data_IF_326468683606
#
_entry.id   IF_326468683606
#
_cell.length_a   1.000
_cell.length_b   1.000
_cell.length_c   1.000
_cell.angle_alpha   90.00
_cell.angle_beta   90.00
_cell.angle_gamma   90.00
#
_symmetry.space_group_name_H-M   'P 1'
#
loop_
_entity.id
_entity.type
_entity.pdbx_description
1 polymer ?
#
# COMPACT_ATOMS: atom_id res chain seq x y z
N UNK A 1 -20.52 -21.18 16.74
CA UNK A 1 -19.41 -19.66 16.73
C UNK A 1 -19.47 -19.67 18.23
N UNK A 2 -18.81 -18.81 19.08
CA UNK A 2 -18.60 -18.62 20.59
C UNK A 2 -19.34 -17.14 20.41
N UNK A 3 -20.11 -16.86 21.14
CA UNK A 3 -20.54 -15.45 21.75
C UNK A 3 -19.71 -14.71 22.48
N UNK A 4 -19.10 -13.35 21.78
CA UNK A 4 -18.73 -12.71 22.66
C UNK A 4 -19.37 -11.26 22.82
N UNK A 5 -19.60 -10.66 24.07
CA UNK A 5 -20.27 -9.77 24.79
C UNK A 5 -19.29 -8.28 24.63
N UNK A 6 -19.64 -7.66 23.62
CA UNK A 6 -19.17 -6.18 23.12
C UNK A 6 -19.90 -5.16 23.87
N UNK A 7 -18.77 -3.92 24.42
CA UNK A 7 -19.42 -2.52 25.27
C UNK A 7 -20.68 -1.55 24.09
N UNK A 8 -21.03 -1.09 24.45
CA UNK A 8 -22.28 -0.64 23.99
C UNK A 8 -21.29 0.81 22.95
N UNK A 9 -20.24 0.98 23.09
CA UNK A 9 -19.43 2.17 22.94
C UNK A 9 -18.76 1.40 21.48
N UNK A 10 -18.49 0.29 21.66
CA UNK A 10 -17.95 -0.91 20.39
C UNK A 10 -18.67 -1.25 19.27
N UNK A 11 -20.18 -1.46 19.96
CA UNK A 11 -21.26 -1.41 18.89
C UNK A 11 -21.64 -0.37 18.42
N UNK A 12 -21.64 0.79 18.96
CA UNK A 12 -21.92 1.73 17.94
C UNK A 12 -20.51 1.59 16.57
N UNK A 13 -19.28 1.92 17.03
CA UNK A 13 -18.59 1.97 16.47
C UNK A 13 -18.81 0.60 15.54
N UNK A 14 -18.43 -0.11 15.47
CA UNK A 14 -18.92 -1.23 14.36
C UNK A 14 -19.87 -0.74 13.54
N UNK A 15 -21.40 -0.02 13.95
CA UNK A 15 -22.43 -0.13 12.86
C UNK A 15 -22.22 1.56 12.30
N UNK A 16 -21.07 1.81 13.05
CA UNK A 16 -20.25 3.36 11.85
C UNK A 16 -19.92 2.82 11.14
N UNK A 17 -19.24 1.15 10.80
CA UNK A 17 -18.85 0.59 9.77
C UNK A 17 -16.91 0.22 9.96
N UNK A 18 -16.85 0.57 11.23
CA UNK A 18 -15.18 0.46 11.84
C UNK A 18 -15.39 -0.93 12.08
N UNK A 19 -14.35 -2.00 10.85
CA UNK A 19 -14.08 -3.25 11.28
C UNK A 19 -13.14 -3.52 12.80
N UNK A 20 -12.38 -3.00 12.90
CA UNK A 20 -11.11 -3.48 13.61
C UNK A 20 -11.76 -3.07 15.03
N UNK A 21 -11.45 -4.20 15.93
CA UNK A 21 -11.63 -4.81 16.92
C UNK A 21 -9.97 -4.96 17.46
N UNK A 22 -10.67 -4.08 18.89
CA UNK A 22 -9.17 -3.77 19.90
C UNK A 22 -9.79 -4.01 21.45
N UNK A 23 -8.91 -4.17 22.57
CA UNK A 23 -8.54 -5.10 23.98
C UNK A 23 -10.37 -4.06 24.53
N UNK A 24 -10.31 -2.87 24.02
CA UNK A 24 -11.27 -1.65 24.54
C UNK A 24 -12.42 -1.98 24.61
N UNK A 25 -12.75 -2.88 23.46
CA UNK A 25 -14.27 -3.24 22.86
C UNK A 25 -15.03 -4.43 23.95
N UNK A 26 -13.89 -5.07 24.66
CA UNK A 26 -14.67 -6.00 25.30
C UNK A 26 -14.36 -5.69 26.94
N UNK A 27 -15.32 -6.31 27.65
CA UNK A 27 -15.45 -5.79 29.17
C UNK A 27 -14.77 -6.60 30.06
N UNK A 28 -14.48 -7.67 29.16
CA UNK A 28 -13.72 -8.67 29.92
C UNK A 28 -11.97 -8.77 29.29
N UNK A 29 -11.10 -9.12 30.03
CA UNK A 29 -9.91 -9.52 29.17
C UNK A 29 -10.13 -10.82 28.15
N UNK A 30 -9.73 -11.00 26.78
CA UNK A 30 -9.90 -11.77 25.88
C UNK A 30 -9.13 -12.85 25.57
N UNK A 31 -8.87 -14.26 25.58
CA UNK A 31 -8.16 -14.92 24.91
C UNK A 31 -8.62 -16.24 24.23
N UNK A 32 -8.31 -15.60 23.04
CA UNK A 32 -8.59 -16.48 21.47
C UNK A 32 -7.08 -17.16 20.91
N UNK A 33 -8.01 -18.02 20.21
CA UNK A 33 -7.30 -18.55 19.04
C UNK A 33 -6.73 -18.28 18.01
N UNK A 34 -5.70 -17.73 17.18
CA UNK A 34 -5.32 -16.68 15.66
C UNK A 34 -6.90 -17.55 14.66
N UNK A 35 -7.39 -17.04 14.33
CA UNK A 35 -8.65 -16.94 13.43
C UNK A 35 -9.63 -17.21 13.65
N UNK A 36 -9.98 -17.60 15.29
CA UNK A 36 -10.99 -18.08 15.72
C UNK A 36 -12.12 -16.82 15.38
N UNK A 37 -13.16 -18.11 15.09
CA UNK A 37 -14.48 -16.82 14.67
C UNK A 37 -15.29 -16.98 15.67
N UNK A 38 -16.25 -15.68 15.97
CA UNK A 38 -17.28 -15.18 16.86
C UNK A 38 -18.12 -14.72 16.40
N UNK A 39 -19.28 -14.57 17.22
CA UNK A 39 -20.42 -14.14 17.30
C UNK A 39 -20.35 -12.56 18.18
N UNK A 40 -20.37 -11.63 17.88
CA UNK A 40 -20.52 -10.33 18.97
C UNK A 40 -22.08 -9.94 18.86
N UNK A 41 -22.36 -10.01 20.69
CA UNK A 41 -23.04 -9.43 20.83
C UNK A 41 -23.19 -8.37 21.92
N UNK A 42 -24.55 -7.85 22.18
CA UNK A 42 -24.42 -6.67 23.19
C UNK A 42 -24.88 -7.39 24.22
N UNK A 43 -24.88 -6.31 25.19
CA UNK A 43 -25.02 -6.94 26.77
C UNK A 43 -26.40 -7.62 27.35
N UNK A 44 -27.31 -7.30 25.76
CA UNK A 44 -28.51 -8.10 26.22
C UNK A 44 -28.62 -9.57 25.39
N UNK A 45 -27.06 -9.87 24.93
CA UNK A 45 -27.29 -11.03 24.14
C UNK A 45 -27.95 -11.00 22.71
N UNK A 46 -28.06 -9.97 22.05
CA UNK A 46 -28.23 -9.55 20.74
C UNK A 46 -27.39 -9.50 20.11
N UNK A 47 -27.36 -10.00 18.87
CA UNK A 47 -26.48 -10.06 17.42
C UNK A 47 -26.28 -8.91 17.13
N UNK A 48 -25.28 -8.62 16.99
CA UNK A 48 -24.33 -7.51 16.76
C UNK A 48 -23.96 -7.43 15.14
N UNK A 49 -22.83 -8.68 15.26
CA UNK A 49 -21.62 -8.51 14.21
C UNK A 49 -21.15 -10.24 13.97
N UNK A 50 -20.47 -10.46 12.87
CA UNK A 50 -19.88 -11.52 13.23
C UNK A 50 -18.21 -11.23 12.87
N UNK A 51 -16.88 -11.74 13.55
CA UNK A 51 -15.94 -11.37 13.61
C UNK A 51 -14.53 -12.75 13.31
N UNK A 52 -13.54 -12.47 13.22
CA UNK A 52 -12.99 -13.01 13.09
C UNK A 52 -11.46 -13.07 14.50
N UNK A 53 -10.73 -13.53 15.36
CA UNK A 53 -10.24 -12.89 16.22
C UNK A 53 -8.30 -13.37 15.62
N UNK A 54 -7.42 -11.85 15.45
CA UNK A 54 -6.13 -12.23 15.14
C UNK A 54 -5.32 -11.18 16.06
N UNK A 55 -4.16 -11.54 16.14
CA UNK A 55 -2.94 -10.35 16.50
C UNK A 55 -2.26 -10.01 15.82
N UNK A 56 -2.52 -8.27 16.30
CA UNK A 56 -1.72 -7.31 14.99
C UNK A 56 -1.36 -5.76 16.11
N UNK A 57 -0.77 -5.39 15.37
CA UNK A 57 -0.26 -4.07 16.25
C UNK A 57 -1.49 -3.35 16.40
N UNK A 58 -2.44 -2.97 15.92
CA UNK A 58 -3.58 -1.91 16.27
C UNK A 58 -4.79 -2.79 16.93
N UNK A 59 -4.62 -3.86 16.86
CA UNK A 59 -5.86 -4.38 17.52
C UNK A 59 -6.28 -6.51 17.68
N UNK A 60 -7.09 -6.72 17.80
CA UNK A 60 -7.12 -8.28 18.02
C UNK A 60 -8.15 -9.11 17.30
N UNK A 61 -8.75 -8.56 16.03
CA UNK A 61 -9.55 -8.83 14.85
C UNK A 61 -10.30 -7.92 14.46
N UNK A 62 -11.01 -8.40 13.70
CA UNK A 62 -11.54 -7.83 12.65
C UNK A 62 -12.95 -8.51 12.20
N UNK A 63 -14.24 -7.40 12.18
CA UNK A 63 -15.45 -7.77 11.72
C UNK A 63 -15.31 -7.53 10.43
N UNK A 64 -16.29 -8.74 9.90
CA UNK A 64 -15.92 -9.21 8.61
C UNK A 64 -17.96 -8.98 8.02
N UNK A 65 -18.77 -8.99 8.70
CA UNK A 65 -20.19 -9.38 8.43
C UNK A 65 -20.78 -8.62 9.29
N UNK A 66 -22.07 -7.56 8.93
CA UNK A 66 -23.01 -7.58 10.01
C UNK A 66 -24.00 -8.14 9.93
N UNK A 67 -24.33 -9.11 8.82
CA UNK A 67 -25.51 -10.31 8.40
C UNK A 67 -25.24 -11.35 9.47
N UNK A 68 -25.93 -11.98 10.11
CA UNK A 68 -25.73 -13.16 10.67
C UNK A 68 -25.99 -14.63 10.08
N UNK A 69 -26.50 -14.44 8.54
CA UNK A 69 -26.67 -15.46 7.28
C UNK A 69 -25.09 -15.96 7.06
N UNK A 70 -24.42 -14.55 7.10
CA UNK A 70 -23.21 -15.04 6.90
C UNK A 70 -22.17 -16.17 7.21
N UNK A 71 -21.38 -16.51 6.35
CA UNK A 71 -20.55 -17.66 6.76
C UNK A 71 -18.60 -17.40 6.32
N UNK A 72 -17.93 -17.21 7.10
CA UNK A 72 -16.39 -16.68 6.19
C UNK A 72 -16.12 -18.36 5.56
N UNK A 73 -16.59 -18.54 4.67
CA UNK A 73 -16.13 -19.66 4.02
C UNK A 73 -15.74 -19.04 2.49
N UNK A 74 -15.25 -20.17 1.59
CA UNK A 74 -14.97 -19.93 0.15
C UNK A 74 -16.49 -19.13 -0.26
N UNK A 75 -17.62 -20.06 -0.14
CA UNK A 75 -18.38 -19.08 -0.88
C UNK A 75 -18.93 -17.21 -0.64
N UNK A 76 -18.65 -16.86 0.80
CA UNK A 76 -18.36 -15.65 0.91
C UNK A 76 -17.27 -15.42 0.36
N UNK A 77 -16.10 -15.36 0.53
CA UNK A 77 -15.17 -15.02 0.11
C UNK A 77 -15.07 -14.62 -1.39
N UNK A 78 -15.97 -15.87 -2.37
CA UNK A 78 -16.12 -15.56 -3.98
C UNK A 78 -17.29 -14.46 -4.03
N UNK A 79 -18.23 -14.46 -3.43
CA UNK A 79 -19.16 -13.13 -3.24
C UNK A 79 -18.30 -11.70 -3.33
N UNK A 80 -17.48 -11.54 -2.59
CA UNK A 80 -16.52 -10.33 -2.39
C UNK A 80 -15.78 -10.26 -3.01
N UNK A 81 -14.92 -11.22 -3.73
CA UNK A 81 -14.21 -11.52 -5.34
C UNK A 81 -15.08 -10.57 -6.42
N UNK A 82 -16.12 -11.07 -6.51
CA UNK A 82 -17.16 -10.72 -8.03
C UNK A 82 -17.67 -9.47 -7.45
N UNK A 83 -17.63 -8.81 -6.23
CA UNK A 83 -17.82 -7.52 -6.27
C UNK A 83 -16.97 -6.88 -6.26
N UNK A 84 -15.75 -6.96 -5.84
CA UNK A 84 -14.34 -6.32 -6.06
C UNK A 84 -14.29 -6.34 -7.16
N UNK A 85 -14.31 -7.07 -8.05
CA UNK A 85 -13.94 -7.21 -9.49
C UNK A 85 -14.91 -6.25 -10.71
N UNK A 86 -16.30 -5.97 -9.81
CA UNK A 86 -17.18 -5.23 -10.77
C UNK A 86 -16.67 -4.05 -10.22
N UNK A 87 -16.63 -3.23 -9.21
CA UNK A 87 -16.48 -2.24 -9.10
C UNK A 87 -14.89 -1.95 -9.68
N UNK A 88 -13.94 -2.67 -10.10
CA UNK A 88 -12.73 -1.99 -10.91
C UNK A 88 -13.05 -2.78 -12.51
N UNK A 89 -13.88 -2.83 -12.87
CA UNK A 89 -13.99 -3.13 -14.56
C UNK A 89 -13.32 -2.39 -15.35
N UNK A 90 -13.75 -0.81 -14.75
CA UNK A 90 -12.63 -0.01 -16.23
C UNK A 90 -11.37 0.03 -16.09
N UNK A 91 -10.19 -0.75 -15.11
CA UNK A 91 -9.34 -0.90 -14.48
C UNK A 91 -8.81 -1.91 -15.28
N UNK A 92 -9.31 -3.23 -15.39
CA UNK A 92 -9.42 -4.31 -16.22
C UNK A 92 -9.39 -4.17 -17.29
N UNK A 93 -9.96 -3.54 -17.95
CA UNK A 93 -10.64 -2.98 -19.96
C UNK A 93 -9.34 -2.14 -20.16
N UNK A 94 -8.47 -1.25 -19.01
CA UNK A 94 -7.79 -0.20 -19.41
C UNK A 94 -6.30 -0.74 -19.59
N UNK A 95 -6.02 -0.41 -21.41
CA UNK A 95 -4.44 -1.27 -21.83
C UNK A 95 -3.56 -0.56 -21.22
N UNK A 96 -3.67 0.83 -20.45
CA UNK A 96 -2.84 1.48 -20.31
C UNK A 96 -2.17 1.87 -18.72
N UNK A 97 -3.32 0.50 -18.26
CA UNK A 97 -3.22 0.54 -16.39
C UNK A 97 -3.10 -0.77 -16.39
N UNK A 98 -1.87 -1.31 -16.33
CA UNK A 98 -2.02 -3.07 -16.26
C UNK A 98 -1.58 -3.05 -14.53
N UNK A 99 -1.39 -2.26 -13.72
CA UNK A 99 -1.35 -2.70 -12.15
C UNK A 99 -2.01 -2.04 -11.69
N UNK A 100 -2.72 -2.72 -10.34
CA UNK A 100 -3.63 -1.68 -9.56
C UNK A 100 -3.80 -2.92 -8.56
N UNK A 101 -4.15 -1.95 -7.38
CA UNK A 101 -5.00 -2.74 -6.25
C UNK A 101 -6.59 -3.60 -6.76
N UNK A 102 -5.88 -5.14 -6.12
CA UNK A 102 -7.74 -5.66 -7.49
C UNK A 102 -8.82 -6.18 -5.95
N UNK A 103 -8.21 -6.00 -4.68
CA UNK A 103 -8.74 -6.37 -3.73
C UNK A 103 -8.10 -5.42 -2.32
N UNK A 104 -9.32 -4.81 -1.08
CA UNK A 104 -8.93 -4.12 -0.81
C UNK A 104 -9.37 -4.29 0.69
N UNK A 105 -9.25 -5.14 1.06
CA UNK A 105 -9.58 -5.14 2.57
C UNK A 105 -10.55 -5.41 3.02
N UNK A 106 -10.22 -4.76 4.09
CA UNK A 106 -12.06 -4.21 4.93
C UNK A 106 -12.88 -3.46 4.09
N UNK A 107 -12.35 -2.95 2.95
CA UNK A 107 -13.18 -1.54 1.86
C UNK A 107 -13.89 -2.29 0.66
N UNK A 108 -13.22 -4.43 0.68
CA UNK A 108 -14.52 -4.83 -0.26
C UNK A 108 -14.83 -6.02 0.84
N UNK A 109 -14.85 -5.94 1.76
CA UNK A 109 -15.18 -7.39 2.73
C UNK A 109 -14.24 -7.94 3.21
N UNK A 110 -13.41 -8.53 3.04
CA UNK A 110 -12.30 -9.40 3.52
C UNK A 110 -11.00 -8.92 4.10
N UNK A 111 -11.27 -8.55 5.46
CA UNK A 111 -10.57 -7.58 6.36
C UNK A 111 -9.17 -8.47 6.56
N UNK A 112 -8.13 -7.55 6.30
CA UNK A 112 -6.81 -8.41 6.68
C UNK A 112 -5.66 -8.94 5.84
N UNK A 113 -6.45 -8.96 4.14
CA UNK A 113 -6.00 -9.63 2.94
C UNK A 113 -5.82 -8.08 1.80
N UNK A 114 -5.15 -7.99 1.01
CA UNK A 114 -5.02 -7.38 -0.29
C UNK A 114 -4.60 -8.42 -0.88
N UNK A 115 -5.34 -7.77 -2.43
CA UNK A 115 -4.62 -8.62 -3.53
C UNK A 115 -4.39 -7.16 -5.01
N UNK A 116 -3.14 -6.82 -4.96
CA UNK A 116 -2.79 -6.53 -5.75
C UNK A 116 -2.39 -7.19 -7.37
N UNK A 117 -2.62 -6.81 -8.10
CA UNK A 117 -2.85 -7.09 -9.80
C UNK A 117 -1.36 -6.41 -10.70
N UNK A 118 -0.58 -6.97 -11.18
CA UNK A 118 0.63 -6.64 -11.77
C UNK A 118 0.49 -7.84 -13.54
N UNK A 119 -0.12 -7.14 -14.36
CA UNK A 119 -0.14 -7.37 -15.58
C UNK A 119 0.23 -9.67 -15.53
N UNK A 120 -1.41 -9.87 -15.18
CA UNK A 120 -1.62 -10.86 -14.92
C UNK A 120 -1.54 -11.77 -13.62
N UNK A 121 -0.64 -10.95 -13.00
CA UNK A 121 0.07 -11.79 -11.61
C UNK A 121 -0.75 -11.18 -10.17
N UNK A 122 -0.98 -12.01 -9.03
CA UNK A 122 -1.22 -11.66 -8.00
C UNK A 122 -0.36 -11.64 -7.16
N UNK A 123 -0.58 -10.59 -6.50
CA UNK A 123 0.28 -10.20 -5.17
C UNK A 123 -0.60 -10.58 -3.87
N UNK A 124 -0.95 -10.98 -3.27
CA UNK A 124 -1.65 -11.54 -1.69
C UNK A 124 -0.83 -10.91 -0.85
N UNK A 125 -1.39 -10.00 0.23
CA UNK A 125 -0.60 -9.45 0.88
C UNK A 125 -1.72 -10.21 2.40
N UNK A 126 -0.89 -11.00 3.50
CA UNK A 126 -1.56 -11.24 4.77
C UNK A 126 -1.34 -10.49 5.57
N UNK A 127 -1.92 -9.61 6.94
CA UNK A 127 -2.09 -8.55 7.60
C UNK A 127 -2.03 -9.64 8.94
N UNK A 128 -2.15 -10.91 9.47
CA UNK A 128 -2.12 -11.58 10.25
C UNK A 128 -2.14 -12.84 10.11
N UNK A 129 -1.76 -13.69 11.13
CA UNK A 129 -1.81 -15.25 11.51
C UNK A 129 -3.28 -15.44 11.15
N UNK A 130 -4.07 -15.07 12.02
CA UNK A 130 -5.77 -15.51 11.82
C UNK A 130 -6.19 -15.36 10.26
N UNK A 131 -5.90 -14.00 9.52
CA UNK A 131 -6.58 -14.33 8.06
C UNK A 131 -5.68 -15.33 7.17
N UNK A 132 -4.06 -15.75 7.64
CA UNK A 132 -3.86 -16.47 6.76
C UNK A 132 -4.26 -17.96 7.17
N UNK A 133 -4.33 -18.46 8.11
CA UNK A 133 -5.23 -19.68 8.21
C UNK A 133 -6.62 -19.79 7.48
N UNK A 134 -7.14 -18.99 6.85
CA UNK A 134 -8.07 -19.24 5.96
C UNK A 134 -7.40 -18.81 4.13
N UNK A 135 -6.15 -19.24 3.81
CA UNK A 135 -5.42 -18.80 2.80
C UNK A 135 -5.67 -20.07 1.94
N UNK A 136 -6.13 -20.99 2.29
CA UNK A 136 -6.43 -21.89 1.33
C UNK A 136 -7.83 -21.77 0.77
N UNK A 137 -8.82 -21.37 0.97
CA UNK A 137 -9.81 -21.27 1.10
C UNK A 137 -9.96 -19.76 -0.07
N UNK A 138 -9.40 -18.48 0.54
CA UNK A 138 -9.65 -17.26 0.28
C UNK A 138 -8.96 -17.52 -1.68
N UNK A 139 -7.35 -18.63 -1.73
CA UNK A 139 -7.40 -18.31 -2.78
C UNK A 139 -7.94 -19.01 -3.73
N UNK A 140 -8.85 -20.37 -3.35
CA UNK A 140 -9.37 -21.07 -3.93
C UNK A 140 -11.16 -20.34 -4.67
N UNK A 141 -11.06 -19.13 -3.86
CA UNK A 141 -12.00 -18.25 -4.30
C UNK A 141 -11.97 -17.47 -5.28
N UNK A 142 -10.51 -16.79 -5.06
CA UNK A 142 -9.87 -15.57 -5.82
C UNK A 142 -9.65 -16.40 -7.20
N UNK A 143 -9.45 -17.84 -7.00
CA UNK A 143 -8.74 -18.16 -8.56
C UNK A 143 -10.35 -18.34 -9.26
N UNK A 144 -11.55 -18.94 -8.32
CA UNK A 144 -12.57 -18.81 -9.21
C UNK A 144 -13.69 -17.85 -9.96
N UNK A 145 -12.95 -16.47 -9.19
CA UNK A 145 -13.28 -15.43 -9.83
C UNK A 145 -12.16 -14.73 -10.90
N UNK A 146 -11.00 -14.75 -10.69
CA UNK A 146 -9.94 -14.76 -11.69
C UNK A 146 -9.70 -15.97 -12.20
N UNK A 147 -9.65 -16.76 -12.82
CA UNK A 147 -9.06 -17.71 -13.39
C UNK A 147 -8.29 -17.35 -14.50
N UNK A 148 -8.03 -16.45 -15.24
CA UNK A 148 -6.90 -15.61 -16.05
C UNK A 148 -5.55 -14.92 -15.24
N UNK A 149 -5.80 -15.68 -13.87
CA UNK A 149 -4.45 -14.89 -13.42
C UNK A 149 -3.49 -15.92 -13.35
N UNK A 150 -2.26 -15.40 -14.07
CA UNK A 150 -0.78 -16.06 -14.43
C UNK A 150 -0.02 -16.97 -13.59
N UNK A 151 0.01 -16.00 -12.60
CA UNK A 151 0.97 -16.35 -11.11
C UNK A 151 0.19 -15.49 -9.75
N UNK A 152 0.75 -16.61 -8.54
CA UNK A 152 0.40 -15.91 -7.32
C UNK A 152 1.29 -15.69 -6.94
N UNK A 153 1.74 -14.53 -5.64
CA UNK A 153 2.75 -14.51 -5.01
C UNK A 153 1.92 -13.86 -3.50
N UNK A 154 2.93 -14.36 -2.27
CA UNK A 154 2.55 -13.78 -1.47
C UNK A 154 3.11 -12.90 -0.81
N UNK A 155 2.79 -12.02 0.66
CA UNK A 155 3.61 -11.09 1.38
C UNK A 155 3.33 -11.20 2.50
N UNK A 156 3.94 -11.45 3.86
CA UNK A 156 3.13 -11.38 4.91
C UNK A 156 3.77 -9.92 5.79
N UNK A 157 2.84 -9.45 6.38
CA UNK A 157 2.86 -8.23 6.76
C UNK A 157 2.65 -8.40 8.25
N UNK A 158 3.24 -9.66 8.87
CA UNK A 158 2.87 -9.81 10.43
C UNK A 158 4.29 -10.72 10.19
N UNK A 159 4.60 -10.70 11.46
CA UNK A 159 5.89 -11.48 12.04
C UNK A 159 5.78 -12.61 11.90
N UNK A 160 5.67 -13.86 11.25
CA UNK A 160 6.02 -15.39 10.91
C UNK A 160 7.15 -15.44 12.20
N UNK A 161 6.83 -16.83 12.35
CA UNK A 161 7.95 -17.45 13.16
C UNK A 161 8.93 -18.27 12.06
N UNK A 162 8.78 -18.61 11.16
CA UNK A 162 9.62 -19.02 10.20
C UNK A 162 10.70 -17.90 9.57
N UNK A 163 10.26 -16.51 10.02
CA UNK A 163 11.29 -15.52 9.30
C UNK A 163 10.32 -15.13 8.01
N UNK A 164 9.97 -15.94 7.44
CA UNK A 164 9.83 -15.58 5.72
C UNK A 164 8.73 -14.45 5.88
N UNK A 165 9.27 -13.51 4.36
CA UNK A 165 8.24 -12.06 4.46
C UNK A 165 7.43 -12.32 2.94
N UNK A 166 8.08 -13.16 2.02
CA UNK A 166 7.18 -13.20 0.79
C UNK A 166 7.62 -14.69 0.03
N UNK A 167 6.82 -15.04 -0.54
CA UNK A 167 7.05 -16.64 -1.33
C UNK A 167 6.06 -16.58 -2.88
N UNK A 168 6.83 -17.61 -3.95
CA UNK A 168 5.98 -17.51 -5.00
C UNK A 168 4.86 -18.65 -4.19
N UNK A 169 3.51 -18.56 -4.84
CA UNK A 169 2.77 -19.57 -4.53
C UNK A 169 2.25 -20.89 -5.65
N UNK A 170 2.02 -20.28 -6.93
CA UNK A 170 1.69 -20.70 -7.56
C UNK A 170 1.94 -20.31 -9.36
N UNK A 171 1.35 -21.02 -10.67
CA UNK A 171 0.80 -20.93 -11.48
C UNK A 171 2.50 -20.61 -12.23
N UNK A 172 2.45 -19.64 -13.18
CA UNK A 172 4.14 -18.89 -14.26
C UNK A 172 4.58 -18.01 -13.06
N UNK A 173 5.75 -18.42 -13.28
CA UNK A 173 6.74 -17.56 -12.49
C UNK A 173 6.68 -16.31 -13.11
N UNK A 174 6.84 -14.72 -12.68
CA UNK A 174 6.99 -13.26 -13.03
C UNK A 174 8.00 -13.40 -13.71
N UNK A 175 8.34 -12.55 -14.57
CA UNK A 175 9.90 -12.05 -15.54
C UNK A 175 10.45 -11.18 -14.13
N UNK A 176 11.69 -11.03 -13.78
CA UNK A 176 12.52 -10.19 -12.91
C UNK A 176 13.48 -9.06 -13.56
N UNK A 177 13.12 -7.71 -14.34
CA UNK A 177 12.19 -7.29 -13.39
C UNK A 177 10.56 -7.96 -13.99
N UNK A 178 9.63 -7.24 -13.87
CA UNK A 178 8.39 -7.28 -14.51
C UNK A 178 7.73 -5.62 -14.68
N UNK A 179 7.67 -5.73 -16.08
CA UNK A 179 7.53 -4.24 -16.46
C UNK A 179 5.62 -4.50 -16.44
N UNK A 180 5.25 -3.25 -15.94
CA UNK A 180 3.73 -3.05 -15.74
C UNK A 180 3.53 -1.97 -16.22
N UNK A 181 2.19 -1.19 -16.46
CA UNK A 181 1.89 -0.23 -17.23
C UNK A 181 1.01 0.63 -15.67
N UNK A 182 1.26 1.56 -15.58
CA UNK A 182 0.37 2.77 -14.97
C UNK A 182 0.11 3.86 -15.86
N UNK A 183 -0.99 3.97 -16.43
CA UNK A 183 -1.46 5.66 -16.69
C UNK A 183 -0.33 5.64 -18.35
N UNK A 184 0.05 4.57 -18.97
CA UNK A 184 0.38 4.75 -20.33
C UNK A 184 2.35 4.53 -19.43
N UNK A 185 2.87 4.91 -18.23
CA UNK A 185 3.68 4.26 -18.08
C UNK A 185 4.25 3.80 -17.21
N UNK A 186 5.34 2.71 -17.85
CA UNK A 186 6.18 1.35 -17.14
C UNK A 186 7.19 1.84 -16.42
N UNK A 187 6.88 0.62 -15.28
CA UNK A 187 7.57 0.44 -14.05
C UNK A 187 8.12 -0.57 -13.88
N UNK A 188 8.99 -0.75 -13.81
CA UNK A 188 9.78 -2.42 -13.35
C UNK A 188 9.30 -2.33 -12.18
N UNK A 189 9.12 -3.82 -11.91
CA UNK A 189 8.21 -4.32 -10.21
C UNK A 189 8.80 -5.89 -10.06
N UNK A 190 9.00 -6.43 -8.80
CA UNK A 190 9.50 -7.03 -7.96
C UNK A 190 8.83 -8.12 -7.17
N UNK A 191 8.27 -8.65 -7.61
CA UNK A 191 6.90 -9.45 -6.99
C UNK A 191 7.26 -10.29 -5.59
N UNK A 192 8.52 -10.94 -5.76
CA UNK A 192 9.15 -11.72 -4.34
C UNK A 192 10.39 -10.94 -4.28
N UNK A 193 10.79 -9.47 -3.99
CA UNK A 193 11.86 -9.24 -3.73
C UNK A 193 11.25 -8.45 -2.63
N UNK A 194 11.51 -9.10 -1.28
CA UNK A 194 11.05 -8.45 0.06
C UNK A 194 9.82 -8.24 -0.14
N UNK A 195 9.15 -7.18 0.87
CA UNK A 195 7.59 -6.63 1.52
C UNK A 195 7.20 -5.90 0.20
N UNK A 196 8.25 -5.04 -0.40
CA UNK A 196 7.80 -4.36 -1.39
C UNK A 196 7.84 -4.50 -3.29
N UNK A 197 7.04 -3.93 -3.64
CA UNK A 197 6.97 -4.65 -5.27
C UNK A 197 8.15 -4.04 -6.54
N UNK A 198 8.46 -2.83 -6.00
CA UNK A 198 9.09 -1.51 -6.38
C UNK A 198 8.13 -0.18 -6.66
N UNK A 199 6.72 0.08 -6.46
CA UNK A 199 5.87 1.19 -7.05
C UNK A 199 4.46 0.83 -6.07
N UNK A 200 4.37 2.07 -5.28
CA UNK A 200 2.94 1.87 -4.54
C UNK A 200 1.89 2.75 -5.05
N UNK A 201 1.16 1.05 -5.40
CA UNK A 201 -0.03 1.83 -6.14
C UNK A 201 -1.47 2.32 -5.62
N UNK A 202 -1.22 2.74 -4.60
CA UNK A 202 -2.28 3.44 -3.63
C UNK A 202 -1.74 5.16 -4.49
N UNK A 203 -0.79 5.85 -4.98
CA UNK A 203 -0.29 6.74 -5.19
C UNK A 203 -0.55 7.06 -7.06
N UNK A 204 -1.33 6.43 -7.58
CA UNK A 204 -1.58 6.10 -9.19
C UNK A 204 -2.42 7.57 -9.47
N UNK A 205 -3.01 7.99 -8.88
CA UNK A 205 -3.73 9.20 -9.29
C UNK A 205 -3.33 10.76 -9.09
N UNK A 206 -2.06 10.37 -7.80
CA UNK A 206 -1.51 11.42 -7.93
C UNK A 206 -0.15 11.61 -8.84
N UNK A 207 0.54 10.34 -9.27
CA UNK A 207 1.14 10.41 -10.38
C UNK A 207 0.55 10.58 -11.40
N UNK A 208 -0.70 9.86 -12.04
CA UNK A 208 -1.49 11.07 -13.09
C UNK A 208 -1.96 12.55 -13.17
N UNK A 209 -1.54 13.02 -12.36
CA UNK A 209 -2.42 13.90 -12.19
C UNK A 209 -0.75 15.19 -11.95
N UNK A 210 0.36 14.53 -11.42
CA UNK A 210 1.40 15.00 -11.71
C UNK A 210 1.37 15.04 -13.39
N UNK A 211 1.85 13.69 -13.62
CA UNK A 211 2.20 14.16 -15.21
C UNK A 211 1.34 14.94 -16.14
N UNK A 212 0.05 14.53 -15.90
CA UNK A 212 -0.78 15.35 -16.62
C UNK A 212 -1.10 17.05 -16.20
N UNK A 213 -0.71 17.49 -15.22
CA UNK A 213 -1.20 19.12 -15.14
C UNK A 213 0.11 20.00 -14.02
N UNK A 214 1.01 18.88 -13.39
CA UNK A 214 2.49 19.76 -12.64
C UNK A 214 3.60 19.55 -13.29
N UNK A 215 3.93 18.79 -14.22
CA UNK A 215 4.83 18.70 -14.17
C UNK A 215 5.72 19.29 -15.51
N UNK A 216 5.29 19.30 -16.55
CA UNK A 216 5.46 19.92 -17.87
C UNK A 216 6.28 21.32 -18.37
N UNK A 217 7.25 21.61 -17.93
CA UNK A 217 8.28 22.88 -18.45
C UNK A 217 8.61 22.70 -16.50
N UNK A 218 8.70 21.79 -15.77
CA UNK A 218 8.59 22.20 -14.58
C UNK A 218 10.25 21.59 -14.00
N UNK A 219 10.99 22.29 -13.02
CA UNK A 219 12.16 21.36 -11.70
C UNK A 219 11.34 20.69 -11.01
N UNK A 220 11.48 19.41 -10.76
CA UNK A 220 10.40 18.38 -9.66
C UNK A 220 11.61 17.51 -8.92
N UNK A 221 11.26 18.11 -7.36
CA UNK A 221 11.82 17.60 -6.14
C UNK A 221 10.97 16.33 -6.20
N UNK A 222 11.61 15.02 -5.74
CA UNK A 222 10.77 14.05 -5.18
C UNK A 222 11.63 13.48 -3.92
N UNK A 223 10.94 13.62 -2.99
CA UNK A 223 11.96 13.33 -1.01
C UNK A 223 11.05 11.85 -1.05
N UNK A 224 12.26 11.09 -0.57
CA UNK A 224 11.56 9.28 0.27
C UNK A 224 11.58 8.92 -1.51
N UNK A 225 12.26 9.13 -2.06
CA UNK A 225 11.94 8.81 -3.16
C UNK A 225 11.45 7.09 -4.26
N UNK A 226 12.41 6.70 -3.35
CA UNK A 226 12.12 4.94 -3.04
C UNK A 226 12.69 4.25 -4.43
N UNK A 227 11.95 4.05 -5.01
CA UNK A 227 12.55 3.77 -6.50
C UNK A 227 12.34 4.85 -8.05
N UNK A 228 11.86 6.21 -7.75
CA UNK A 228 11.81 7.31 -8.31
C UNK A 228 10.72 6.90 -8.93
N UNK A 229 9.42 6.14 -8.86
CA UNK A 229 8.49 6.18 -9.81
C UNK A 229 7.71 7.68 -9.63
N UNK A 230 7.22 8.91 -8.78
CA UNK A 230 7.27 10.00 -9.00
C UNK A 230 7.91 11.03 -10.13
N UNK A 231 9.27 10.82 -10.24
CA UNK A 231 10.03 11.32 -10.92
C UNK A 231 10.07 10.80 -12.34
N UNK A 232 9.82 9.38 -12.79
CA UNK A 232 9.24 8.86 -14.07
C UNK A 232 8.00 9.62 -14.36
N UNK A 233 6.75 9.59 -13.61
CA UNK A 233 6.20 10.33 -13.73
C UNK A 233 6.08 12.02 -14.20
N UNK A 234 7.01 12.41 -13.60
CA UNK A 234 7.25 14.14 -13.82
C UNK A 234 7.88 13.94 -15.06
N UNK A 235 8.72 13.01 -15.49
CA UNK A 235 9.80 13.21 -16.21
C UNK A 235 8.73 12.84 -17.85
N UNK A 236 7.96 11.82 -17.51
CA UNK A 236 7.20 11.57 -18.71
C UNK A 236 5.88 12.59 -19.19
N UNK A 237 5.60 13.60 -18.00
CA UNK A 237 4.92 14.46 -18.16
C UNK A 237 5.60 16.20 -18.63
N UNK A 238 6.97 15.77 -18.86
CA UNK A 238 7.62 16.64 -19.64
C UNK A 238 8.31 18.00 -18.65
N UNK A 239 8.92 16.87 -17.18
CA UNK A 239 9.45 17.93 -16.68
C UNK A 239 10.92 18.44 -17.22
N UNK A 240 11.58 19.30 -16.80
CA UNK A 240 12.80 19.74 -17.68
C UNK A 240 14.01 18.97 -16.48
N UNK A 241 13.87 18.78 -15.52
CA UNK A 241 14.90 18.04 -14.62
C UNK A 241 13.84 17.42 -13.37
N UNK A 242 14.26 16.35 -13.08
CA UNK A 242 13.75 15.99 -12.08
C UNK A 242 15.05 15.81 -10.91
N UNK A 243 14.98 15.59 -9.92
CA UNK A 243 15.90 15.10 -8.29
C UNK A 243 14.88 14.22 -7.45
N UNK A 244 15.50 12.97 -7.12
CA UNK A 244 15.21 12.24 -6.84
C UNK A 244 16.30 11.67 -5.44
N UNK A 245 15.44 11.99 -4.33
CA UNK A 245 16.15 12.11 -2.97
C UNK A 245 15.93 10.76 -2.03
N UNK A 246 16.42 9.73 -1.89
CA UNK A 246 16.36 8.29 -0.83
C UNK A 246 17.79 7.91 0.01
N UNK A 247 17.71 7.37 1.33
CA UNK A 247 18.57 6.90 1.99
C UNK A 247 19.30 5.74 1.08
N UNK A 248 18.39 5.24 1.09
CA UNK A 248 18.41 3.48 0.38
C UNK A 248 19.37 3.40 -0.89
N UNK A 249 20.51 2.60 -0.31
CA UNK A 249 21.96 3.01 -1.13
C UNK A 249 20.93 1.69 -3.08
N UNK A 250 20.11 1.05 -3.09
CA UNK A 250 19.53 0.31 -3.81
C UNK A 250 18.62 1.04 -4.65
N UNK A 251 18.55 2.62 -3.73
CA UNK A 251 17.71 3.15 -4.43
C UNK A 251 17.93 3.82 -5.99
N UNK A 252 19.29 4.03 -5.73
CA UNK A 252 20.57 4.79 -7.11
C UNK A 252 19.75 3.33 -8.19
N UNK A 253 19.91 2.29 -8.33
CA UNK A 253 19.94 1.52 -9.20
C UNK A 253 18.64 1.39 -9.87
N UNK A 254 17.76 1.37 -8.63
CA UNK A 254 16.51 0.90 -8.61
C UNK A 254 15.79 1.98 -9.90
N UNK A 255 16.02 3.35 -9.73
CA UNK A 255 15.57 4.60 -10.22
C UNK A 255 16.58 4.76 -11.32
N UNK A 256 17.33 4.38 -11.92
CA UNK A 256 18.08 4.45 -13.08
C UNK A 256 16.90 3.55 -14.14
N UNK A 257 16.99 2.27 -13.33
CA UNK A 257 15.98 1.09 -13.81
C UNK A 257 14.77 1.97 -14.42
N UNK A 258 13.96 2.43 -13.88
CA UNK A 258 12.53 3.21 -13.70
C UNK A 258 12.67 4.02 -14.77
N UNK A 259 13.84 4.73 -14.65
CA UNK A 259 13.92 5.69 -16.32
C UNK A 259 14.28 5.24 -17.61
N UNK A 260 15.09 3.78 -17.56
CA UNK A 260 15.25 3.09 -18.42
C UNK A 260 14.82 2.68 -19.03
N UNK A 261 13.52 1.53 -18.47
CA UNK A 261 12.72 1.01 -19.01
C UNK A 261 11.28 2.23 -19.75
N UNK A 262 11.55 3.43 -19.58
CA UNK A 262 10.29 4.25 -20.32
C UNK A 262 11.82 4.92 -21.08
N UNK A 263 12.78 4.80 -21.71
CA UNK A 263 13.41 5.93 -22.73
C UNK A 263 14.36 7.25 -21.95
N UNK A 264 13.76 7.58 -20.65
CA UNK A 264 14.45 8.78 -20.03
C UNK A 264 15.94 8.16 -19.64
N UNK A 265 16.74 8.17 -20.27
CA UNK A 265 18.20 8.60 -19.85
C UNK A 265 18.85 10.08 -19.59
N UNK A 266 19.49 10.39 -19.21
CA UNK A 266 20.10 11.68 -19.14
C UNK A 266 20.40 12.80 -18.21
N UNK A 267 21.16 13.32 -18.49
CA UNK A 267 21.70 14.57 -17.44
C UNK A 267 20.57 15.22 -16.40
N UNK A 268 19.49 15.35 -16.94
CA UNK A 268 18.34 15.90 -16.52
C UNK A 268 17.53 14.89 -15.00
N UNK A 269 17.88 13.82 -15.18
CA UNK A 269 17.41 13.07 -13.99
C UNK A 269 18.49 12.91 -12.88
N UNK A 270 18.35 13.58 -12.09
CA UNK A 270 19.35 13.81 -10.76
C UNK A 270 19.04 12.70 -9.65
N UNK A 271 20.11 12.06 -9.52
CA UNK A 271 19.63 10.75 -8.11
C UNK A 271 20.73 11.04 -7.04
N UNK A 272 19.97 11.52 -5.63
CA UNK A 272 21.27 11.52 -4.37
C UNK A 272 20.48 10.56 -3.58
N UNK A 273 21.71 9.49 -3.25
CA UNK A 273 21.49 8.79 -2.00
C UNK A 273 22.06 9.48 -0.95
N UNK A 274 21.40 9.99 -0.26
CA UNK A 274 21.46 10.33 1.21
C UNK A 274 19.79 10.72 1.77
N UNK A 275 20.09 11.20 2.98
CA UNK A 275 19.19 11.53 4.07
C UNK A 275 18.48 13.05 3.48
N UNK A 276 17.29 12.84 3.75
CA UNK A 276 16.45 13.97 3.02
C UNK A 276 16.71 15.13 3.86
N UNK A 277 16.60 15.57 4.93
CA UNK A 277 17.45 16.30 5.38
C UNK A 277 18.80 16.71 5.42
N UNK A 278 19.60 16.01 4.83
CA UNK A 278 21.19 16.20 5.08
C UNK A 278 20.97 16.49 3.16
N UNK A 279 20.11 16.09 2.75
CA UNK A 279 20.02 16.99 1.28
C UNK A 279 19.30 18.46 1.46
N UNK A 280 18.27 18.52 1.96
CA UNK A 280 17.57 20.04 2.17
C UNK A 280 18.39 21.14 2.58
N UNK A 281 19.81 21.00 3.79
CA UNK A 281 20.80 21.34 3.98
C UNK A 281 21.69 21.59 3.02
N UNK A 282 21.69 20.91 1.77
CA UNK A 282 22.60 21.08 1.05
C UNK A 282 21.94 21.91 -0.36
N UNK A 283 20.84 21.79 -0.16
CA UNK A 283 19.87 22.37 -1.54
C UNK A 283 19.62 23.75 -1.27
N UNK A 284 19.64 24.35 -0.07
CA UNK A 284 19.84 25.71 0.34
C UNK A 284 21.07 26.44 0.57
N UNK A 285 22.37 25.71 0.55
CA UNK A 285 23.60 25.77 0.46
C UNK A 285 23.83 26.56 -1.15
N UNK A 286 23.36 25.33 -1.63
CA UNK A 286 23.55 25.30 -2.82
C UNK A 286 22.36 26.86 -3.70
N UNK A 287 21.39 27.07 -3.27
CA UNK A 287 20.50 27.87 -3.45
C UNK A 287 19.56 27.61 -4.40
N UNK A 288 19.10 25.84 -4.82
CA UNK A 288 18.50 25.26 -5.53
C UNK A 288 17.05 25.43 -5.29
N UNK A 289 16.32 25.41 -6.33
CA UNK A 289 15.08 25.87 -6.13
C UNK A 289 14.05 25.32 -6.97
N UNK A 290 12.84 23.89 -6.56
CA UNK A 290 12.04 23.46 -7.26
C UNK A 290 10.40 23.66 -7.68
N UNK A 291 10.04 24.09 -8.71
CA UNK A 291 8.85 24.28 -9.06
C UNK A 291 7.92 23.30 -8.32
N UNK A 292 8.21 22.03 -7.96
CA UNK A 292 7.20 21.06 -8.11
C UNK A 292 8.04 20.22 -6.66
N UNK A 293 7.61 20.21 -5.60
CA UNK A 293 7.93 19.15 -4.43
C UNK A 293 7.06 18.35 -4.16
N UNK A 294 7.27 16.71 -4.01
CA UNK A 294 6.79 15.99 -3.63
C UNK A 294 7.53 15.38 -2.37
N UNK A 295 6.27 14.92 -1.30
CA UNK A 295 6.71 15.05 0.30
C UNK A 295 5.82 13.59 0.80
N UNK A 296 6.39 12.51 0.24
CA UNK A 296 5.64 11.30 0.93
C UNK A 296 7.36 10.51 1.80
N UNK A 297 6.55 10.75 2.91
CA UNK A 297 7.58 10.12 3.80
C UNK A 297 6.62 8.95 4.40
N UNK A 298 7.77 8.05 4.94
CA UNK A 298 7.55 6.93 5.76
C UNK A 298 6.69 7.15 7.05
N UNK A 299 5.65 6.69 7.63
CA UNK A 299 5.07 7.13 8.92
C UNK A 299 6.23 7.29 10.06
N UNK A 300 7.27 6.31 10.05
CA UNK A 300 8.30 5.87 10.32
C UNK A 300 9.68 5.48 9.87
N UNK A 301 11.08 6.18 10.37
CA UNK A 301 12.06 6.10 9.61
C UNK A 301 13.49 5.73 10.32
N UNK A 302 14.45 5.20 11.32
CA UNK A 302 15.57 5.21 11.45
C UNK A 302 16.73 5.39 10.34
N UNK A 303 17.66 5.97 10.85
CA UNK A 303 18.74 6.31 10.33
C UNK A 303 19.56 5.98 11.13
N UNK A 304 21.36 5.81 11.07
CA UNK A 304 22.03 6.29 11.93
C UNK A 304 21.97 7.66 12.43
N UNK A 305 21.78 8.27 11.94
CA UNK A 305 22.20 9.99 12.59
C UNK A 305 20.53 10.21 12.90
N UNK A 306 19.12 9.75 12.51
CA UNK A 306 18.19 10.30 12.95
C UNK A 306 17.34 9.22 13.41
N UNK A 307 16.28 9.29 14.05
CA UNK A 307 15.02 8.78 13.75
C UNK A 307 13.83 9.84 13.38
N UNK A 308 13.17 9.39 12.33
CA UNK A 308 11.67 10.42 12.00
C UNK A 308 10.58 9.41 12.36
N UNK A 309 9.40 10.33 12.67
CA UNK A 309 8.38 10.17 12.74
C UNK A 309 7.43 11.26 12.36
N UNK A 310 6.27 11.21 11.81
CA UNK A 310 5.46 11.74 10.69
C UNK A 310 4.70 12.42 11.80
N UNK A 311 4.45 12.00 13.42
CA UNK A 311 3.26 13.01 13.90
C UNK A 311 4.35 13.75 14.60
N UNK A 312 5.37 13.99 15.18
CA UNK A 312 6.58 14.77 15.13
C UNK A 312 7.26 15.96 14.74
N UNK A 313 7.88 14.93 13.11
CA UNK A 313 8.66 16.09 12.62
C UNK A 313 8.30 16.16 10.97
N UNK A 314 7.11 16.57 10.79
CA UNK A 314 6.19 16.89 10.08
C UNK A 314 6.17 17.84 9.94
N UNK A 315 6.21 18.69 10.52
CA UNK A 315 5.86 20.32 10.46
C UNK A 315 6.89 20.98 9.96
N UNK A 316 7.96 20.56 10.69
CA UNK A 316 9.38 20.90 10.63
C UNK A 316 9.84 20.61 9.14
N UNK A 317 9.34 18.86 8.63
CA UNK A 317 9.82 18.86 7.17
C UNK A 317 9.58 19.35 6.28
N UNK A 318 8.05 20.16 6.28
CA UNK A 318 7.37 21.07 5.93
C UNK A 318 7.82 22.49 5.39
N UNK A 319 8.34 23.03 6.54
CA UNK A 319 9.24 24.04 6.69
C UNK A 319 10.29 24.24 5.92
N UNK A 320 10.89 23.52 6.41
CA UNK A 320 12.45 23.09 5.74
C UNK A 320 12.07 23.20 3.82
N UNK A 321 11.43 22.54 3.61
CA UNK A 321 11.11 21.77 2.28
C UNK A 321 10.15 23.25 1.10
N UNK A 322 9.66 23.99 1.94
CA UNK A 322 9.23 25.20 1.39
C UNK A 322 10.05 26.03 1.31
N UNK A 323 11.28 25.85 1.91
CA UNK A 323 12.85 26.61 1.50
C UNK A 323 13.39 26.72 0.18
N UNK A 324 13.01 25.77 0.04
CA UNK A 324 13.65 25.10 -1.40
C UNK A 324 12.67 24.99 -2.88
N UNK A 325 11.46 25.18 -2.53
CA UNK A 325 9.84 25.20 -3.50
C UNK A 325 10.17 26.98 -3.76
N UNK A 326 9.90 27.21 -5.04
CA UNK A 326 9.26 28.31 -5.96
C UNK A 326 8.53 29.29 -4.95
N UNK A 327 8.48 30.39 -5.17
CA UNK A 327 7.48 31.25 -4.49
C UNK A 327 6.19 31.27 -5.44
N UNK A 328 6.02 30.59 -6.22
CA UNK A 328 4.72 30.00 -7.32
C UNK A 328 4.63 28.60 -7.32
N UNK A 329 5.53 27.82 -6.40
CA UNK A 329 5.84 26.47 -6.75
C UNK A 329 4.52 25.42 -5.85
N UNK A 330 4.60 24.37 -6.37
CA UNK A 330 3.66 23.56 -6.09
C UNK A 330 4.06 22.31 -4.94
N UNK A 331 3.24 21.92 -3.76
CA UNK A 331 3.73 21.37 -2.94
C UNK A 331 2.87 19.88 -3.01
N UNK A 332 2.80 18.99 -3.58
CA UNK A 332 2.61 17.41 -3.25
C UNK A 332 2.41 16.90 -2.21
N UNK A 333 1.70 16.81 -1.32
CA UNK A 333 2.18 15.98 0.15
C UNK A 333 1.06 14.80 0.78
N UNK A 334 2.03 14.06 1.07
CA UNK A 334 1.21 12.38 1.64
C UNK A 334 1.66 12.20 2.88
N UNK A 335 0.76 11.28 3.72
CA UNK A 335 1.26 11.10 4.79
C UNK A 335 0.47 9.98 4.80
N UNK A 336 1.39 9.13 5.55
CA UNK A 336 0.50 7.45 6.13
C UNK A 336 0.12 7.35 7.66
#
# INVERSE_FOLDING_TARGET
MKKITITQISEKKIKAGNPLLQMEDFPNELSFDEGELVELVDSRQKFVAKAYLAKQNKGVGWVFSLDNADSFNEAFFKKQFEKAKRKRTDLQSDPETTTYRLFNAEGDGIPGVTIDHYDGFAVVSWYSEGIFRYQTAIIAAFQAVFPETKGIYEKFRYQRKDGLISRYVRGDAAPMPLIVKENGINYATYLDDGLMTGIFLDQREVRGALTERYAAGKRVLNTFSYTGAFSVAAAMGGAIETTSVDVANRSLERTKEQFAVNNLDGEQQKIYVMDVFDFIRYAIRQELQYDVTIIDPPSFARTKKRTFSVTKDYTQLLEDLIQITAADGTLIVSSN
#
